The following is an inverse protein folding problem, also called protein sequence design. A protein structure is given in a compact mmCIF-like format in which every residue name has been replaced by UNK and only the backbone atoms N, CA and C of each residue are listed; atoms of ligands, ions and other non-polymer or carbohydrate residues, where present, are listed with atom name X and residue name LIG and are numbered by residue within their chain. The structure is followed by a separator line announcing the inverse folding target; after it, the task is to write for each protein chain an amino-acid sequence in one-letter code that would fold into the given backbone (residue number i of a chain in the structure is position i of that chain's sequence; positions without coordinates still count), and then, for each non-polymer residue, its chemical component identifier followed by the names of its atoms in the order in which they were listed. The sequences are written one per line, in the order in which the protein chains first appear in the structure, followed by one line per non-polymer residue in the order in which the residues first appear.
data_IF_245546537765
#
_entry.id   IF_245546537765
#
_cell.length_a   1.000
_cell.length_b   1.000
_cell.length_c   1.000
_cell.angle_alpha   90.00
_cell.angle_beta   90.00
_cell.angle_gamma   90.00
#
_symmetry.space_group_name_H-M   'P 1'
#
loop_
_entity.id
_entity.type
_entity.pdbx_description
1 polymer ?
#
# COMPACT_ATOMS: atom_id res chain seq x y z
N UNK A 1 -5.62 20.13 -3.32
CA UNK A 1 -6.14 18.81 -2.74
C UNK A 1 -7.64 18.97 -2.69
N UNK A 2 -8.54 17.79 -3.91
CA UNK A 2 -9.32 17.62 -3.80
C UNK A 2 -10.30 16.89 -2.69
N UNK A 3 -10.85 17.77 -1.35
CA UNK A 3 -11.84 16.78 -0.31
C UNK A 3 -12.50 15.53 -0.64
N UNK A 4 -12.16 14.45 -1.43
CA UNK A 4 -12.78 13.61 -2.07
C UNK A 4 -13.28 12.94 -0.62
N UNK A 5 -14.30 13.18 0.19
CA UNK A 5 -14.58 12.66 1.11
C UNK A 5 -15.59 11.21 0.45
N UNK A 6 -15.22 10.19 0.57
CA UNK A 6 -16.16 8.78 -0.09
C UNK A 6 -17.14 8.54 0.77
N UNK A 7 -18.31 9.11 0.25
CA UNK A 7 -19.61 8.82 0.92
C UNK A 7 -20.00 7.12 0.61
N UNK A 8 -19.92 6.33 1.52
CA UNK A 8 -19.75 5.04 1.80
C UNK A 8 -21.86 4.37 1.47
N UNK A 9 -21.84 5.24 1.44
CA UNK A 9 -23.61 5.55 1.13
C UNK A 9 -23.86 4.89 -0.29
N UNK A 10 -22.77 6.25 -0.79
CA UNK A 10 -22.84 6.33 -2.55
C UNK A 10 -22.22 4.93 -3.21
N UNK A 11 -21.86 4.33 -2.60
CA UNK A 11 -21.01 2.62 -3.04
C UNK A 11 -22.13 1.76 -3.48
N UNK A 12 -23.31 2.17 -2.78
CA UNK A 12 -24.48 1.33 -2.93
C UNK A 12 -24.06 -0.47 -2.84
N UNK A 13 -24.73 -1.04 -3.99
CA UNK A 13 -24.29 -2.48 -4.07
C UNK A 13 -22.78 -2.54 -5.03
N UNK A 14 -22.12 -1.82 -5.08
CA UNK A 14 -20.51 -1.61 -5.55
C UNK A 14 -19.48 -2.83 -5.13
N UNK A 15 -19.48 -3.72 -5.87
CA UNK A 15 -18.21 -4.94 -5.30
C UNK A 15 -17.23 -4.04 -5.24
N UNK A 16 -16.51 -3.84 -4.13
CA UNK A 16 -14.87 -3.99 -4.32
C UNK A 16 -14.24 -4.57 -3.80
N UNK A 17 -12.73 -4.79 -4.75
CA UNK A 17 -11.90 -5.71 -4.30
C UNK A 17 -11.01 -5.25 -3.26
N UNK A 18 -10.26 -6.19 -2.67
CA UNK A 18 -8.71 -5.62 -1.46
C UNK A 18 -7.66 -6.57 -2.12
N UNK A 19 -6.68 -6.03 -1.72
CA UNK A 19 -5.31 -6.95 -1.83
C UNK A 19 -5.81 -8.08 -0.94
N UNK A 20 -4.34 -8.95 -0.87
CA UNK A 20 -4.28 -9.68 0.25
C UNK A 20 -3.50 -10.08 1.33
N UNK A 21 -2.62 -10.16 1.35
CA UNK A 21 -1.63 -10.32 2.58
C UNK A 21 -0.28 -10.17 2.23
N UNK A 22 0.36 -8.29 1.78
CA UNK A 22 1.38 -7.54 1.27
C UNK A 22 2.62 -8.64 1.99
N UNK A 23 2.84 -8.43 3.06
CA UNK A 23 4.05 -9.11 4.07
C UNK A 23 4.30 -10.40 3.86
N UNK A 24 3.31 -10.92 3.95
CA UNK A 24 3.25 -12.54 3.75
C UNK A 24 3.51 -12.83 2.74
N UNK A 25 2.70 -11.83 1.43
CA UNK A 25 3.21 -12.85 0.14
C UNK A 25 4.92 -12.46 -0.38
N UNK A 26 5.73 -11.28 0.33
CA UNK A 26 6.82 -10.87 -0.16
C UNK A 26 7.86 -11.62 0.85
N UNK A 27 7.59 -11.93 2.27
CA UNK A 27 8.40 -13.10 3.18
C UNK A 27 8.25 -14.29 2.41
N UNK A 28 7.08 -14.91 1.98
CA UNK A 28 6.91 -16.37 2.02
C UNK A 28 6.95 -16.82 0.43
N UNK A 29 6.58 -15.80 -0.43
CA UNK A 29 6.67 -16.40 -1.83
C UNK A 29 7.87 -15.63 -2.38
N UNK A 30 8.45 -14.19 -2.32
CA UNK A 30 9.60 -13.75 -2.75
C UNK A 30 10.74 -14.09 -1.83
N UNK A 31 10.62 -14.15 -0.77
CA UNK A 31 11.57 -15.00 0.17
C UNK A 31 12.38 -13.53 0.93
N UNK A 32 11.49 -12.21 1.26
CA UNK A 32 11.96 -11.00 1.51
C UNK A 32 12.77 -11.06 2.77
N UNK A 33 13.32 -10.26 3.14
CA UNK A 33 13.55 -10.51 4.58
C UNK A 33 12.88 -8.90 4.93
N UNK A 34 11.75 -8.84 5.72
CA UNK A 34 11.17 -7.63 6.11
C UNK A 34 11.75 -7.37 7.86
N UNK A 35 12.27 -6.68 8.11
CA UNK A 35 13.21 -6.55 9.57
C UNK A 35 11.42 -5.99 10.72
N UNK A 36 11.51 -6.20 11.23
CA UNK A 36 10.13 -6.25 11.86
C UNK A 36 8.90 -6.77 11.30
N UNK A 37 8.85 -7.14 10.04
CA UNK A 37 7.90 -7.50 8.99
C UNK A 37 7.11 -6.42 9.07
N UNK A 38 8.29 -5.16 8.46
CA UNK A 38 7.31 -4.26 8.15
C UNK A 38 8.01 -3.64 6.75
N UNK A 39 6.98 -3.64 5.95
CA UNK A 39 6.91 -3.12 4.19
C UNK A 39 7.37 -1.57 4.06
N UNK A 40 6.46 -0.24 5.20
CA UNK A 40 7.05 0.54 4.70
C UNK A 40 8.24 1.09 4.54
N UNK A 41 9.86 0.44 5.26
CA UNK A 41 10.58 0.89 4.27
C UNK A 41 11.11 0.72 2.73
N UNK A 42 10.79 -0.05 2.33
CA UNK A 42 10.71 -0.79 1.00
C UNK A 42 10.43 0.57 0.03
N UNK A 43 9.20 1.72 0.49
CA UNK A 43 9.20 2.87 -0.26
C UNK A 43 10.21 3.79 -0.22
N UNK A 44 11.61 3.50 0.66
CA UNK A 44 12.80 4.40 0.43
C UNK A 44 13.32 4.28 -0.98
N UNK A 45 12.94 3.18 -1.48
CA UNK A 45 14.11 2.55 -2.61
C UNK A 45 13.38 2.61 -3.79
N UNK A 46 13.96 2.79 -5.18
CA UNK A 46 13.30 2.36 -6.52
C UNK A 46 12.89 0.79 -6.66
N UNK A 47 13.67 -0.09 -6.33
CA UNK A 47 13.36 -1.32 -6.06
C UNK A 47 12.54 -2.06 -5.37
N UNK A 48 12.43 -1.25 -4.18
CA UNK A 48 10.93 -1.52 -2.84
C UNK A 48 9.74 -1.09 -3.14
N UNK A 49 10.07 0.30 -4.10
CA UNK A 49 8.92 0.66 -4.77
C UNK A 49 7.97 -0.03 -5.90
N UNK A 50 9.31 -0.66 -6.58
CA UNK A 50 8.45 -1.62 -7.96
C UNK A 50 8.02 -3.26 -7.43
N UNK A 51 8.71 -3.24 -6.49
CA UNK A 51 8.65 -4.77 -5.97
C UNK A 51 6.64 -4.33 -5.17
N UNK A 52 6.89 -3.62 -3.90
CA UNK A 52 5.23 -2.69 -3.88
C UNK A 52 4.63 -3.06 -5.17
N UNK A 53 4.70 -2.40 -6.03
CA UNK A 53 4.11 -2.15 -7.51
C UNK A 53 3.80 -3.50 -8.23
N UNK A 54 4.59 -4.35 -7.98
CA UNK A 54 4.18 -5.96 -9.01
C UNK A 54 3.12 -6.23 -7.67
N UNK A 55 3.32 -6.36 -6.62
CA UNK A 55 1.94 -7.33 -5.79
C UNK A 55 1.17 -6.58 -6.01
N UNK A 56 0.55 -5.33 -5.95
CA UNK A 56 -0.56 -4.50 -5.91
C UNK A 56 -1.33 -4.31 -6.95
N UNK A 57 -0.29 -3.97 -8.58
CA UNK A 57 -0.70 -4.42 -9.85
C UNK A 57 -1.45 -6.12 -10.33
N UNK A 58 -1.34 -6.78 -9.49
CA UNK A 58 -2.19 -8.04 -9.42
C UNK A 58 -3.50 -7.65 -9.45
N UNK A 59 -3.55 -7.45 -8.09
CA UNK A 59 -5.26 -7.26 -7.97
C UNK A 59 -5.64 -6.08 -8.82
N UNK A 60 -5.16 -4.99 -9.14
CA UNK A 60 -5.57 -3.99 -9.90
C UNK A 60 -5.52 -4.43 -11.23
N UNK A 61 -5.16 -5.06 -11.67
CA UNK A 61 -5.19 -6.12 -13.25
C UNK A 61 -6.73 -6.94 -13.29
N UNK A 62 -6.36 -7.86 -11.97
CA UNK A 62 -7.65 -8.15 -11.65
C UNK A 62 -8.91 -7.75 -11.46
N UNK A 63 -9.15 -6.37 -10.87
CA UNK A 63 -10.45 -6.16 -10.67
C UNK A 63 -10.71 -5.29 -11.75
N UNK A 64 -9.37 -4.44 -12.70
CA UNK A 64 -10.09 -3.73 -14.40
C UNK A 64 -11.03 -4.98 -15.11
N UNK A 65 -10.12 -6.20 -15.08
CA UNK A 65 -10.54 -7.23 -16.00
C UNK A 65 -12.08 -8.08 -15.45
N UNK A 66 -12.08 -7.62 -14.48
CA UNK A 66 -13.98 -8.24 -13.92
C UNK A 66 -14.61 -6.90 -13.61
N UNK A 67 -14.37 -5.80 -13.88
CA UNK A 67 -15.17 -4.52 -14.14
C UNK A 67 -15.58 -4.16 -12.31
N UNK A 68 -14.71 -4.26 -11.20
CA UNK A 68 -15.27 -4.04 -10.24
C UNK A 68 -14.05 -3.09 -9.88
N UNK A 69 -14.71 -2.11 -9.00
CA UNK A 69 -13.71 -1.49 -8.01
C UNK A 69 -12.74 -1.40 -7.21
N UNK A 70 -11.85 -0.82 -6.45
CA UNK A 70 -10.48 -1.77 -5.91
C UNK A 70 -10.29 -0.59 -4.50
N UNK A 71 -10.28 -1.39 -3.46
CA UNK A 71 -9.68 -0.26 -2.29
C UNK A 71 -8.25 -0.44 -2.25
N UNK A 72 -7.38 0.35 -2.88
CA UNK A 72 -5.93 0.56 -2.60
C UNK A 72 -5.59 0.17 -1.30
N UNK A 73 -5.29 -0.01 -0.49
CA UNK A 73 -3.93 -0.06 0.80
C UNK A 73 -2.84 0.97 0.79
N UNK A 74 -1.73 1.44 1.68
CA UNK A 74 -0.50 1.48 1.44
C UNK A 74 -0.01 0.70 2.45
N UNK A 75 1.23 0.38 1.96
CA UNK A 75 1.98 -0.55 2.95
C UNK A 75 2.80 -0.13 4.26
N UNK A 76 1.14 0.11 5.09
CA UNK A 76 1.81 1.00 6.28
C UNK A 76 1.38 0.04 7.73
N UNK A 77 1.13 -1.11 7.20
CA UNK A 77 0.43 -2.07 8.91
C UNK A 77 1.65 -1.45 10.05
N UNK A 78 3.24 -1.57 9.62
CA UNK A 78 3.56 -1.25 11.06
C UNK A 78 4.74 0.12 10.92
N UNK A 79 3.74 1.18 9.71
CA UNK A 79 4.33 2.41 10.08
C UNK A 79 3.67 3.27 11.72
N UNK A 80 4.12 2.68 12.79
CA UNK A 80 3.52 3.30 13.70
C UNK A 80 4.63 3.97 14.48
N UNK A 81 4.69 4.89 16.06
CA UNK A 81 5.79 4.70 16.60
C UNK A 81 6.53 3.35 17.42
N UNK A 82 5.47 2.82 17.76
CA UNK A 82 6.61 1.63 18.25
C UNK A 82 7.65 0.90 17.34
N UNK A 83 7.12 0.55 16.37
CA UNK A 83 8.14 -0.30 15.21
C UNK A 83 9.17 0.66 14.38
N UNK A 84 8.32 1.87 14.45
CA UNK A 84 9.18 2.83 13.67
C UNK A 84 10.74 3.10 15.00
N UNK A 85 10.62 3.27 15.78
CA UNK A 85 11.70 3.11 16.54
C UNK A 85 12.29 1.87 17.15
N UNK A 86 12.04 0.87 17.11
CA UNK A 86 12.63 -0.21 16.71
C UNK A 86 13.61 -0.32 15.59
N UNK A 87 12.68 -0.05 13.90
CA UNK A 87 13.58 0.52 12.93
C UNK A 87 14.29 1.52 12.78
N UNK A 88 15.18 2.35 14.20
CA UNK A 88 15.68 3.37 13.95
C UNK A 88 14.94 4.66 13.22
N UNK A 89 14.17 4.77 13.07
CA UNK A 89 12.90 5.89 12.53
C UNK A 89 12.77 6.88 13.59
N UNK A 90 12.74 8.41 13.36
CA UNK A 90 12.39 9.56 14.42
C UNK A 90 11.14 9.27 14.31
N UNK A 91 10.17 10.25 14.99
CA UNK A 91 9.02 10.51 14.49
C UNK A 91 8.54 11.59 13.34
N UNK A 92 9.57 12.43 13.16
CA UNK A 92 9.50 13.09 11.40
C UNK A 92 9.46 12.27 10.04
N UNK A 93 10.42 11.12 10.29
CA UNK A 93 11.07 10.39 9.22
C UNK A 93 9.70 9.24 8.87
N UNK A 94 9.17 8.73 10.11
CA UNK A 94 8.18 8.18 9.95
C UNK A 94 6.91 8.27 9.52
N UNK A 95 6.77 9.84 9.92
CA UNK A 95 5.95 10.93 9.26
C UNK A 95 5.51 11.14 7.69
N UNK A 96 6.68 11.35 7.66
CA UNK A 96 7.58 11.21 6.00
C UNK A 96 7.31 10.24 5.43
N UNK A 97 7.48 8.90 5.87
CA UNK A 97 6.93 7.27 5.30
C UNK A 97 5.19 7.28 5.17
N UNK A 98 4.95 7.92 6.05
CA UNK A 98 3.20 7.64 5.86
C UNK A 98 3.27 8.47 5.04
N UNK A 99 3.44 9.57 4.83
CA UNK A 99 2.62 10.64 3.45
C UNK A 99 3.34 9.93 2.15
N UNK A 100 4.46 9.55 2.21
CA UNK A 100 5.08 8.51 0.80
C UNK A 100 4.45 7.86 0.33
N UNK A 101 3.98 6.93 1.02
CA UNK A 101 3.06 5.56 0.89
C UNK A 101 1.61 5.98 0.27
N UNK A 102 1.02 7.29 1.02
CA UNK A 102 -0.45 7.89 0.36
C UNK A 102 0.10 8.34 -0.95
N UNK A 103 1.35 8.72 -1.18
CA UNK A 103 1.44 9.51 -2.52
C UNK A 103 1.87 8.58 -3.84
N UNK A 104 2.75 7.54 -3.00
CA UNK A 104 2.73 6.29 -4.05
C UNK A 104 1.69 5.46 -4.42
N UNK A 105 0.72 5.28 -3.56
CA UNK A 105 -0.30 4.41 -3.90
C UNK A 105 -1.18 5.31 -5.31
N UNK A 106 -1.41 6.72 -4.83
CA UNK A 106 -2.03 7.42 -5.57
C UNK A 106 -1.55 7.10 -7.03
N UNK A 107 -0.26 7.57 -6.86
CA UNK A 107 0.78 7.56 -8.16
C UNK A 107 0.22 5.94 -8.74
N UNK A 108 0.28 4.83 -8.29
CA UNK A 108 0.31 3.83 -8.65
C UNK A 108 -1.22 3.04 -9.07
N UNK A 109 -2.34 3.81 -8.13
CA UNK A 109 -3.53 3.58 -8.98
C UNK A 109 -3.81 4.52 -10.24
N UNK A 110 -3.50 5.49 -10.56
CA UNK A 110 -3.48 6.52 -11.45
C UNK A 110 -4.20 6.34 -12.98
N UNK A 111 -3.47 5.00 -13.47
CA UNK A 111 -3.82 3.74 -14.54
C UNK A 111 -4.77 3.67 -14.31
N UNK A 112 -5.40 2.93 -13.23
CA UNK A 112 -6.83 2.26 -13.14
C UNK A 112 -7.71 2.92 -12.72
N UNK A 113 -7.98 4.47 -13.29
CA UNK A 113 -8.79 5.81 -12.94
C UNK A 113 -9.72 5.92 -13.72
#
# INVERSE_FOLDING_TARGET
MTNAKINLRELGETILLTDGGLETSLVFLEGLDLPFFAAFPLLATDEGRERLGRYFRQYLDIAEQRGVGFVLDTPTWRANPDWAGKLGYSRSELSAANRRAVTWARALAAPYA
#
